data_IF_893999949515
#
_entry.id   IF_893999949515
#
_cell.length_a   1.000
_cell.length_b   1.000
_cell.length_c   1.000
_cell.angle_alpha   90.00
_cell.angle_beta   90.00
_cell.angle_gamma   90.00
#
_symmetry.space_group_name_H-M   'P 1'
#
loop_
_entity.id
_entity.type
_entity.pdbx_description
1 polymer ?
#
# COMPACT_ATOMS: atom_id res chain seq x y z
N UNK A 1 15.54 8.48 -3.46
CA UNK A 1 17.00 8.14 -4.68
C UNK A 1 17.64 9.14 -4.67
N UNK A 2 17.45 10.60 -5.37
CA UNK A 2 18.57 11.45 -4.83
C UNK A 2 18.93 12.14 -3.80
N UNK A 3 17.99 12.31 -2.43
CA UNK A 3 18.48 11.98 -0.99
C UNK A 3 19.23 11.47 -1.07
N UNK A 4 19.96 10.20 -1.24
CA UNK A 4 21.03 9.33 -1.03
C UNK A 4 22.18 9.70 -1.33
N UNK A 5 22.26 10.63 -2.62
CA UNK A 5 23.50 10.80 -2.81
C UNK A 5 23.76 10.34 -4.48
N UNK A 6 22.57 9.73 -5.04
CA UNK A 6 22.56 8.91 -6.01
C UNK A 6 22.44 9.97 -6.77
N UNK A 7 22.92 10.03 -8.33
CA UNK A 7 22.84 10.77 -9.32
C UNK A 7 21.05 10.59 -10.25
N UNK A 8 20.54 11.88 -10.80
CA UNK A 8 19.50 12.02 -10.76
C UNK A 8 18.90 10.73 -12.38
N UNK A 9 20.09 10.70 -13.10
CA UNK A 9 20.18 9.43 -13.55
C UNK A 9 20.31 8.23 -13.48
N UNK A 10 21.19 7.62 -12.47
CA UNK A 10 20.37 6.34 -11.84
C UNK A 10 19.52 6.49 -10.77
N UNK A 11 19.18 6.97 -10.26
CA UNK A 11 17.99 7.23 -9.53
C UNK A 11 16.39 6.94 -10.72
N UNK A 12 16.73 7.92 -11.97
CA UNK A 12 15.76 7.40 -12.57
C UNK A 12 15.86 5.52 -13.66
N UNK A 13 16.80 5.11 -13.22
CA UNK A 13 16.97 3.91 -14.06
C UNK A 13 16.77 2.89 -12.86
N UNK A 14 16.96 3.14 -11.50
CA UNK A 14 16.95 2.21 -10.70
C UNK A 14 14.97 2.09 -10.52
N UNK A 15 14.66 3.72 -10.70
CA UNK A 15 12.87 3.83 -10.60
C UNK A 15 12.43 2.63 -11.30
N UNK A 16 12.82 3.01 -12.42
CA UNK A 16 12.72 1.98 -13.75
C UNK A 16 12.31 0.56 -13.39
N UNK A 17 13.69 -0.09 -13.43
CA UNK A 17 13.79 -1.38 -13.14
C UNK A 17 12.94 -1.83 -11.92
N UNK A 18 12.56 -1.13 -10.73
CA UNK A 18 11.65 -1.18 -9.74
C UNK A 18 10.22 -1.25 -10.16
N UNK A 19 9.81 -0.33 -11.10
CA UNK A 19 8.37 0.07 -11.89
C UNK A 19 7.89 -0.90 -12.55
N UNK A 20 9.31 -1.69 -13.07
CA UNK A 20 8.94 -2.89 -13.71
C UNK A 20 8.48 -3.94 -13.14
N UNK A 21 8.34 -4.37 -11.72
CA UNK A 21 7.62 -5.52 -10.78
C UNK A 21 6.68 -5.13 -10.85
N UNK A 22 6.01 -3.88 -11.10
CA UNK A 22 4.80 -3.98 -10.72
C UNK A 22 3.71 -4.61 -11.04
N UNK A 23 3.74 -4.54 -12.19
CA UNK A 23 2.63 -5.80 -13.45
C UNK A 23 2.72 -7.06 -12.55
N UNK A 24 3.82 -7.52 -12.61
CA UNK A 24 4.17 -8.94 -11.92
C UNK A 24 3.43 -9.09 -10.26
N UNK A 25 3.18 -8.43 -9.55
CA UNK A 25 2.42 -8.29 -8.59
C UNK A 25 1.10 -8.99 -8.78
N UNK A 26 0.12 -8.44 -9.10
CA UNK A 26 -1.10 -8.86 -9.19
C UNK A 26 -1.33 -10.91 -9.48
N UNK A 27 -0.25 -10.93 -10.76
CA UNK A 27 -0.14 -12.24 -11.53
C UNK A 27 0.40 -12.89 -10.64
N UNK A 28 1.49 -12.86 -9.31
CA UNK A 28 1.81 -13.79 -8.60
C UNK A 28 0.73 -13.96 -7.27
N UNK A 29 0.02 -12.87 -6.91
CA UNK A 29 -0.71 -13.10 -5.89
C UNK A 29 -2.25 -13.59 -6.32
N UNK A 30 -2.52 -13.79 -7.18
CA UNK A 30 -3.78 -14.17 -7.66
C UNK A 30 -3.63 -15.79 -7.08
N UNK A 31 -2.85 -16.73 -6.91
CA UNK A 31 -2.71 -17.77 -6.38
C UNK A 31 -2.60 -18.13 -4.82
N UNK A 32 -2.77 -16.73 -4.19
CA UNK A 32 -2.37 -16.35 -2.80
C UNK A 32 -4.22 -15.94 -2.20
N UNK A 33 -4.60 -14.74 -3.19
CA UNK A 33 -5.96 -14.41 -2.86
C UNK A 33 -6.97 -15.28 -2.47
N UNK A 34 -7.09 -16.44 -3.20
CA UNK A 34 -8.29 -17.12 -2.22
C UNK A 34 -7.84 -18.03 -1.39
N UNK A 35 -6.39 -17.95 -0.57
CA UNK A 35 -6.23 -18.75 0.55
C UNK A 35 -6.32 -18.24 1.77
N UNK A 36 -5.68 -16.71 1.86
CA UNK A 36 -5.80 -15.69 3.29
C UNK A 36 -7.30 -14.48 3.35
N UNK A 37 -7.61 -14.76 4.50
CA UNK A 37 -8.53 -13.43 4.61
C UNK A 37 -8.16 -12.01 3.49
N UNK A 38 -8.82 -11.36 3.12
CA UNK A 38 -8.35 -10.14 2.60
C UNK A 38 -7.75 -8.79 3.56
N UNK A 39 -8.60 -9.41 4.54
CA UNK A 39 -8.53 -8.47 5.92
C UNK A 39 -6.54 -8.43 6.77
N UNK A 40 -6.56 -9.95 6.43
CA UNK A 40 -4.66 -10.40 6.78
C UNK A 40 -3.91 -10.04 5.52
N UNK A 41 -3.91 -10.11 4.74
CA UNK A 41 -3.61 -9.33 3.61
C UNK A 41 -3.22 -8.03 3.52
N UNK A 42 -3.66 -7.22 3.69
CA UNK A 42 -3.68 -5.78 4.04
C UNK A 42 -2.81 -5.55 4.98
N UNK A 43 -3.52 -6.21 6.42
CA UNK A 43 -2.47 -6.00 7.21
C UNK A 43 -0.66 -6.35 6.94
N UNK A 44 -0.65 -7.89 6.62
CA UNK A 44 0.25 -8.52 6.15
C UNK A 44 1.51 -7.44 4.81
N UNK A 45 0.82 -7.20 4.04
CA UNK A 45 1.20 -5.81 3.25
C UNK A 45 1.66 -5.04 3.32
N UNK A 46 0.70 -3.94 4.74
CA UNK A 46 0.91 -2.72 4.95
C UNK A 46 2.71 -2.86 6.33
N UNK A 47 2.17 -3.92 6.50
CA UNK A 47 3.52 -4.34 7.54
C UNK A 47 4.66 -4.53 6.88
N UNK A 48 4.98 -5.50 5.91
CA UNK A 48 5.66 -5.41 4.75
C UNK A 48 6.45 -4.15 3.81
N UNK A 49 5.51 -3.28 3.46
CA UNK A 49 6.11 -2.19 3.06
C UNK A 49 6.40 -1.36 3.99
N UNK A 50 6.05 -1.41 5.45
CA UNK A 50 7.08 -0.81 6.64
C UNK A 50 8.02 -1.38 6.71
N UNK A 51 8.70 -2.41 6.37
CA UNK A 51 9.90 -2.81 7.13
C UNK A 51 10.82 -2.87 5.85
N UNK A 52 10.45 -2.77 4.67
CA UNK A 52 11.10 -2.49 3.63
C UNK A 52 11.22 -1.36 3.33
N UNK A 53 9.97 -0.79 3.80
CA UNK A 53 10.67 1.44 3.97
C UNK A 53 11.57 1.97 4.52
N UNK A 54 11.37 1.07 6.01
CA UNK A 54 12.58 1.36 6.55
C UNK A 54 13.80 1.08 6.35
N UNK A 55 14.14 -0.04 6.02
CA UNK A 55 14.89 -0.71 5.33
C UNK A 55 15.75 0.27 4.57
N UNK A 56 14.86 0.24 3.95
CA UNK A 56 15.41 1.13 2.51
C UNK A 56 15.97 2.46 2.59
N UNK A 57 15.47 3.15 4.08
CA UNK A 57 15.90 4.58 4.05
C UNK A 57 17.56 4.25 4.46
N UNK A 58 17.81 3.33 5.05
CA UNK A 58 19.27 2.90 5.87
C UNK A 58 20.11 2.44 4.79
N UNK A 59 19.91 1.70 3.36
CA UNK A 59 20.33 1.02 2.88
C UNK A 59 21.19 2.52 1.78
N UNK A 60 22.58 2.44 1.81
CA UNK A 60 23.71 2.82 0.79
C UNK A 60 24.03 2.06 -0.30
N UNK A 61 23.91 0.96 -0.65
CA UNK A 61 24.15 -0.13 -1.70
C UNK A 61 23.42 0.01 -2.97
N UNK A 62 23.63 0.27 -3.56
CA UNK A 62 22.65 0.29 -4.78
C UNK A 62 21.76 -1.31 -5.51
N UNK A 63 22.69 -2.40 -5.12
CA UNK A 63 21.62 -3.51 -5.08
C UNK A 63 20.55 -3.55 -4.03
N UNK A 64 20.92 -3.31 -2.50
CA UNK A 64 19.87 -3.41 -1.77
C UNK A 64 19.16 -2.16 -2.16
N UNK A 65 18.99 -1.03 -2.52
CA UNK A 65 18.23 0.20 -2.64
C UNK A 65 17.22 -0.61 -4.04
N UNK A 66 17.51 -1.16 -5.02
CA UNK A 66 16.75 -1.74 -6.05
C UNK A 66 15.53 -3.25 -5.43
N UNK A 67 16.63 -3.97 -4.40
CA UNK A 67 15.83 -4.95 -3.74
C UNK A 67 14.58 -4.57 -2.75
N UNK A 68 15.20 -3.70 -1.60
CA UNK A 68 13.91 -3.14 -0.95
C UNK A 68 13.05 -2.12 -2.05
N UNK A 69 13.07 -1.44 -2.64
CA UNK A 69 12.35 -0.46 -3.68
C UNK A 69 11.36 -1.97 -4.27
N UNK A 70 11.81 -2.64 -5.00
CA UNK A 70 10.72 -3.75 -5.51
C UNK A 70 10.17 -4.80 -4.70
N UNK A 71 10.66 -4.88 -2.95
CA UNK A 71 9.40 -5.60 -2.19
C UNK A 71 8.62 -4.75 -2.07
N UNK A 72 9.16 -3.81 -1.81
CA UNK A 72 8.25 -2.19 -1.42
C UNK A 72 6.76 -2.01 -2.57
N UNK A 73 7.41 -2.42 -3.74
CA UNK A 73 6.63 -2.30 -5.16
C UNK A 73 5.78 -3.84 -4.88
N UNK A 74 6.31 -4.62 -4.23
CA UNK A 74 5.56 -6.18 -4.43
C UNK A 74 3.98 -6.08 -3.46
N UNK A 75 4.58 -5.27 -2.48
CA UNK A 75 3.77 -5.02 -1.10
C UNK A 75 2.93 -3.83 -1.21
N UNK A 76 3.03 -2.68 -2.02
CA UNK A 76 1.80 -1.98 -2.33
C UNK A 76 0.81 -2.65 -3.49
N UNK A 77 1.57 -3.32 -4.57
CA UNK A 77 0.46 -4.27 -5.42
C UNK A 77 -0.17 -5.07 -4.63
N UNK A 78 0.54 -5.75 -4.04
CA UNK A 78 -0.37 -6.42 -3.11
C UNK A 78 -1.10 -5.87 -2.33
N UNK A 79 -0.99 -4.51 -1.39
CA UNK A 79 -1.96 -4.19 -0.65
C UNK A 79 -3.38 -3.38 -1.50
N UNK A 80 -2.94 -3.10 -2.57
CA UNK A 80 -3.94 -2.87 -3.70
C UNK A 80 -4.93 -3.47 -3.83
N UNK A 81 -4.53 -4.86 -4.36
CA UNK A 81 -5.38 -5.91 -4.59
C UNK A 81 -6.29 -6.15 -3.59
N UNK A 82 -5.68 -6.81 -2.47
CA UNK A 82 -6.44 -7.13 -1.14
C UNK A 82 -7.33 -6.17 -0.43
N UNK A 83 -6.79 -4.45 -1.21
CA UNK A 83 -7.95 -3.72 -0.94
C UNK A 83 -9.06 -3.30 -1.70
N UNK A 84 -8.96 -3.85 -2.78
CA UNK A 84 -10.15 -3.44 -3.80
C UNK A 84 -11.03 -5.20 -3.74
N UNK A 85 -10.20 -5.87 -3.35
CA UNK A 85 -11.03 -7.22 -3.35
C UNK A 85 -11.91 -6.79 -1.96
N UNK A 86 -11.25 -6.48 -0.74
CA UNK A 86 -11.80 -6.27 0.52
C UNK A 86 -13.13 -5.17 0.51
N UNK A 87 -12.89 -4.20 -0.46
CA UNK A 87 -14.30 -3.51 -1.21
C UNK A 87 -15.35 -3.90 -1.69
N UNK A 88 -15.18 -5.11 -2.57
CA UNK A 88 -15.73 -5.66 -3.08
C UNK A 88 -16.46 -6.25 -2.38
N UNK A 89 -16.18 -7.39 -1.32
CA UNK A 89 -16.78 -7.62 -0.25
C UNK A 89 -17.75 -7.19 0.81
N UNK A 90 -17.50 -6.23 0.96
CA UNK A 90 -17.96 -5.43 2.67
C UNK A 90 -19.37 -4.69 1.74
N UNK A 91 -19.70 -4.26 0.41
CA UNK A 91 -20.62 -3.68 -0.14
C UNK A 91 -21.63 -4.69 -0.70
N UNK A 92 -22.80 -4.49 -0.56
CA UNK A 92 -23.84 -5.45 -0.97
C UNK A 92 -24.12 -4.91 -2.37
N UNK A 93 -24.12 -5.75 -3.27
CA UNK A 93 -24.32 -5.63 -4.99
C UNK A 93 -24.91 -4.53 -5.40
N UNK A 94 -26.52 -4.14 -4.58
CA UNK A 94 -27.12 -3.32 -5.21
C UNK A 94 -26.81 -1.53 -4.76
N UNK A 95 -25.62 -1.25 -3.87
CA UNK A 95 -24.92 0.12 -3.63
C UNK A 95 -23.53 0.12 -3.93
N UNK A 96 -22.93 -1.50 -4.18
CA UNK A 96 -21.26 -1.40 -4.57
C UNK A 96 -20.68 -0.89 -5.18
N UNK A 97 -21.15 -0.31 -6.40
CA UNK A 97 -20.70 0.36 -7.40
C UNK A 97 -20.59 1.97 -7.06
N UNK A 98 -21.72 2.62 -6.26
CA UNK A 98 -21.97 3.99 -5.54
C UNK A 98 -20.69 3.77 -4.64
N UNK A 99 -20.88 2.94 -3.54
CA UNK A 99 -19.85 3.20 -2.34
C UNK A 99 -18.45 2.97 -2.69
N UNK A 100 -18.16 2.17 -3.49
CA UNK A 100 -16.80 1.66 -4.35
C UNK A 100 -16.00 3.47 -4.97
N UNK A 101 -16.87 3.35 -5.24
CA UNK A 101 -16.58 5.07 -6.25
C UNK A 101 -16.89 5.80 -5.22
N UNK A 102 -17.72 6.56 -4.43
CA UNK A 102 -17.33 7.29 -3.18
C UNK A 102 -16.02 7.39 -3.00
N UNK A 103 -15.59 5.70 -2.37
CA UNK A 103 -14.40 5.82 -1.66
C UNK A 103 -13.38 5.86 -2.42
N UNK A 104 -13.20 5.72 -3.86
CA UNK A 104 -12.22 6.05 -4.78
C UNK A 104 -12.02 6.99 -4.69
N UNK A 105 -12.97 8.18 -4.48
CA UNK A 105 -12.92 9.45 -4.66
C UNK A 105 -12.22 10.22 -4.04
N UNK A 106 -12.70 9.56 -2.62
CA UNK A 106 -12.00 10.16 -1.19
C UNK A 106 -10.40 9.95 -1.35
N UNK A 107 -10.47 8.65 -1.75
CA UNK A 107 -8.58 8.51 -2.05
C UNK A 107 -7.73 9.41 -2.70
N UNK A 108 -8.48 9.65 -3.87
CA UNK A 108 -7.76 10.91 -5.02
C UNK A 108 -7.71 11.77 -4.19
N UNK A 109 -8.64 12.44 -3.64
CA UNK A 109 -8.69 13.77 -2.26
C UNK A 109 -7.44 13.69 -1.66
N UNK A 110 -7.91 12.54 -1.15
CA UNK A 110 -6.52 12.00 -0.01
C UNK A 110 -5.06 12.00 -0.11
N UNK A 111 -5.04 11.47 -1.80
CA UNK A 111 -3.61 11.82 -2.24
C UNK A 111 -3.13 13.24 -2.51
N UNK A 112 -3.72 14.28 -2.85
CA UNK A 112 -3.46 15.74 -3.04
C UNK A 112 -2.87 16.17 -1.58
N UNK A 113 -3.91 15.63 -0.64
CA UNK A 113 -3.21 16.33 0.67
C UNK A 113 -1.85 15.56 1.06
N UNK A 114 -1.93 14.78 0.99
CA UNK A 114 -0.58 13.31 1.17
C UNK A 114 0.22 14.04 0.53
N UNK A 115 0.46 14.26 -0.91
CA UNK A 115 1.63 15.05 -1.75
C UNK A 115 2.12 16.21 -0.86
N UNK A 116 1.13 16.89 -0.71
CA UNK A 116 1.64 18.46 -0.39
C UNK A 116 2.15 18.34 1.41
N UNK A 117 1.67 17.20 2.56
CA UNK A 117 2.08 16.91 3.33
C UNK A 117 3.41 16.07 3.19
N UNK A 118 3.86 15.55 2.47
CA UNK A 118 4.80 14.89 2.24
C UNK A 118 5.62 15.99 1.49
N UNK A 119 5.70 17.05 0.62
CA UNK A 119 6.42 18.48 0.08
C UNK A 119 7.06 18.86 2.16
N UNK A 120 6.14 19.32 2.63
CA UNK A 120 6.21 20.34 4.14
C UNK A 120 7.35 19.20 4.64
N UNK A 121 6.98 18.04 4.97
CA UNK A 121 7.36 17.26 5.72
C UNK A 121 9.11 17.24 5.37
N UNK A 122 9.27 16.80 3.89
CA UNK A 122 10.28 16.78 3.22
C UNK A 122 11.74 18.24 3.51
N UNK A 123 11.11 19.08 3.34
CA UNK A 123 11.29 20.70 3.84
C UNK A 123 11.79 21.01 5.09
N UNK A 124 11.01 20.30 5.94
CA UNK A 124 10.97 20.67 7.76
C UNK A 124 12.10 19.99 8.41
N UNK A 125 11.87 18.20 7.71
CA UNK A 125 12.04 17.27 8.73
C UNK A 125 13.47 16.46 7.93
N UNK A 126 13.10 17.01 6.75
CA UNK A 126 14.41 16.10 5.63
C UNK A 126 13.82 14.54 5.34
N UNK A 127 14.33 13.34 4.87
CA UNK A 127 14.18 12.05 4.52
C UNK A 127 13.20 11.21 5.73
N UNK A 128 13.77 11.91 7.30
CA UNK A 128 13.43 11.24 8.00
C UNK A 128 12.19 11.44 8.38
N UNK A 129 11.07 12.76 8.30
CA UNK A 129 10.29 13.01 8.43
C UNK A 129 9.42 12.19 7.83
N UNK A 130 9.74 12.12 6.27
CA UNK A 130 8.77 11.44 5.65
C UNK A 130 8.53 10.37 5.53
N UNK A 131 9.59 9.88 5.96
CA UNK A 131 9.40 8.00 6.84
C UNK A 131 8.76 7.96 8.15
N UNK A 132 8.86 8.55 9.08
CA UNK A 132 7.92 8.89 10.69
C UNK A 132 6.59 9.06 9.84
N UNK A 133 6.36 9.96 8.92
CA UNK A 133 4.96 10.22 8.31
C UNK A 133 4.39 8.73 7.81
N UNK A 134 4.59 8.23 6.81
CA UNK A 134 4.43 6.78 6.12
C UNK A 134 4.15 6.24 6.96
N UNK A 135 5.43 5.39 8.15
CA UNK A 135 5.25 4.31 8.80
C UNK A 135 4.60 4.48 10.30
N UNK A 136 3.69 5.70 10.53
CA UNK A 136 2.62 6.22 11.02
C UNK A 136 1.43 5.78 10.23
N UNK A 137 1.43 6.49 8.90
CA UNK A 137 0.33 6.11 8.19
C UNK A 137 -0.18 4.92 7.98
N UNK A 138 0.75 4.08 8.21
CA UNK A 138 0.60 2.44 7.83
C UNK A 138 0.51 1.95 9.15
N UNK A 139 0.88 2.18 10.52
CA UNK A 139 0.44 2.02 11.79
C UNK A 139 -1.14 1.96 11.72
N UNK A 140 -1.76 3.38 11.04
CA UNK A 140 -2.85 3.79 11.39
C UNK A 140 -3.55 2.86 10.49
N UNK A 141 -3.81 2.12 9.21
CA UNK A 141 -4.35 1.39 8.35
C UNK A 141 -4.02 -0.07 9.02
N UNK A 142 -2.80 -0.46 9.77
CA UNK A 142 -2.67 -1.73 10.22
C UNK A 142 -3.83 -2.02 11.71
N UNK A 143 -3.67 -0.87 12.85
CA UNK A 143 -4.63 -0.64 13.84
C UNK A 143 -6.16 -0.77 13.43
N UNK A 144 -6.26 0.08 12.18
CA UNK A 144 -7.86 -0.07 12.10
C UNK A 144 -8.26 -1.11 11.30
N UNK A 145 -7.50 -1.48 10.20
CA UNK A 145 -8.26 -2.80 9.55
C UNK A 145 -8.04 -3.99 10.41
N UNK A 146 -7.11 -4.21 10.88
CA UNK A 146 -6.60 -5.71 11.92
C UNK A 146 -7.21 -5.09 13.57
N UNK A 147 -7.60 -4.30 13.81
CA UNK A 147 -8.55 -4.48 14.78
C UNK A 147 -10.24 -4.30 14.73
N UNK A 148 -10.26 -3.46 14.14
CA UNK A 148 -11.63 -3.13 14.10
C UNK A 148 -12.46 -3.29 12.50
N UNK A 149 -11.83 -3.88 11.44
CA UNK A 149 -12.32 -4.60 10.10
C UNK A 149 -12.59 -5.85 10.59
N UNK A 150 -14.32 -5.88 9.52
CA UNK A 150 -15.16 -6.97 9.70
C UNK A 150 -13.98 -8.14 8.75
N UNK A 151 -14.31 -9.48 9.33
CA UNK A 151 -13.96 -10.46 8.36
C UNK A 151 -14.82 -10.92 7.71
N UNK A 152 -14.48 -10.75 6.10
CA UNK A 152 -15.37 -11.24 5.41
C UNK A 152 -15.21 -12.60 3.83
N UNK A 153 -14.37 -13.57 5.16
CA UNK A 153 -14.33 -15.18 4.57
C UNK A 153 -15.19 -15.47 4.71
N UNK A 154 -16.18 -16.09 3.72
CA UNK A 154 -17.78 -16.83 3.83
C UNK A 154 -18.84 -16.13 4.30
N UNK A 155 -18.68 -14.92 4.63
CA UNK A 155 -20.11 -14.37 4.36
C UNK A 155 -20.76 -14.59 3.22
N UNK A 156 -22.37 -15.27 2.79
CA UNK A 156 -22.70 -14.76 2.05
C UNK A 156 -23.05 -13.43 1.78
N UNK A 157 -22.86 -12.83 1.27
CA UNK A 157 -23.35 -11.41 0.27
C UNK A 157 -24.71 -11.13 1.04
N UNK A 158 -25.57 -11.69 0.72
CA UNK A 158 -26.97 -12.24 1.15
C UNK A 158 -27.25 -11.71 2.76
N UNK A 159 -26.40 -12.30 3.22
CA UNK A 159 -26.47 -12.02 4.78
C UNK A 159 -26.16 -10.61 5.30
N UNK A 160 -25.12 -10.14 4.47
CA UNK A 160 -24.94 -8.69 4.77
C UNK A 160 -25.82 -7.89 4.65
N UNK A 161 -26.94 -7.95 3.89
CA UNK A 161 -28.04 -7.11 3.14
C UNK A 161 -29.01 -7.05 4.03
N UNK A 162 -29.06 -8.11 5.13
CA UNK A 162 -30.47 -8.51 6.00
C UNK A 162 -29.96 -7.50 7.85
N UNK A 163 -28.86 -7.13 7.77
CA UNK A 163 -28.58 -6.09 9.11
C UNK A 163 -28.77 -5.14 8.72
#
# INVERSE_FOLDING_TARGET
>A
LSGQGVSVTHSLSYAFVITLAYPLGPLLFVKFANRFENKWQIVGSALSSMIFGTLFAFQTSAAGLIFCGIMITFSNAWLSFSYHSYQGELFPTNIRARAVGFCYSFSRLSTVFSSLLIGIFLEHFGTPGVLAFIVSSMLIVIITIGGFGPRTRNLALENIAHR
#
